data_IF_207738617556
#
_entry.id   IF_207738617556
#
_cell.length_a   1.000
_cell.length_b   1.000
_cell.length_c   1.000
_cell.angle_alpha   90.00
_cell.angle_beta   90.00
_cell.angle_gamma   90.00
#
_symmetry.space_group_name_H-M   'P 1'
#
loop_
_entity.id
_entity.type
_entity.pdbx_description
1 polymer ?
2 non-polymer ?
3 water ?
#
# COMPACT_ATOMS: atom_id res chain seq x y z
N UNK A 1 15.67 10.72 1.41
CA UNK A 1 14.91 9.48 1.34
C UNK A 1 13.41 9.76 1.40
N UNK A 2 13.01 10.63 2.33
CA UNK A 2 11.61 10.99 2.43
C UNK A 2 11.07 11.59 1.15
N UNK A 3 11.83 12.50 0.54
CA UNK A 3 11.41 13.10 -0.72
C UNK A 3 11.33 12.06 -1.83
N UNK A 4 12.28 11.12 -1.86
CA UNK A 4 12.25 10.07 -2.88
C UNK A 4 11.02 9.19 -2.72
N UNK A 5 10.71 8.78 -1.49
CA UNK A 5 9.53 7.95 -1.26
C UNK A 5 8.26 8.73 -1.59
N UNK A 6 8.22 10.02 -1.24
CA UNK A 6 7.04 10.83 -1.56
C UNK A 6 6.82 10.91 -3.06
N UNK A 7 7.90 11.05 -3.83
CA UNK A 7 7.77 11.11 -5.29
C UNK A 7 7.27 9.78 -5.85
N UNK A 8 7.76 8.66 -5.31
CA UNK A 8 7.29 7.35 -5.76
C UNK A 8 5.83 7.14 -5.42
N UNK A 9 5.43 7.55 -4.21
CA UNK A 9 4.04 7.41 -3.81
C UNK A 9 3.13 8.31 -4.64
N UNK A 10 3.60 9.52 -4.95
CA UNK A 10 2.86 10.39 -5.87
C UNK A 10 2.66 9.70 -7.21
N UNK A 11 3.67 8.96 -7.68
CA UNK A 11 3.54 8.23 -8.93
C UNK A 11 2.45 7.17 -8.84
N UNK A 12 2.37 6.48 -7.70
CA UNK A 12 1.33 5.47 -7.53
C UNK A 12 -0.05 6.11 -7.55
N UNK A 13 -0.24 7.18 -6.77
CA UNK A 13 -1.52 7.87 -6.74
C UNK A 13 -1.93 8.39 -8.11
N UNK A 14 -0.97 8.59 -9.01
CA UNK A 14 -1.29 9.10 -10.34
C UNK A 14 -1.77 8.02 -11.30
N UNK A 15 -1.64 6.75 -10.93
CA UNK A 15 -2.09 5.68 -11.81
C UNK A 15 -3.60 5.51 -11.71
N UNK A 16 -4.23 4.96 -12.75
CA UNK A 16 -5.67 4.67 -12.64
C UNK A 16 -5.92 3.68 -11.53
N UNK A 17 -7.07 3.84 -10.85
CA UNK A 17 -7.42 2.91 -9.79
C UNK A 17 -7.48 1.48 -10.30
N UNK A 18 -7.73 1.29 -11.60
CA UNK A 18 -7.78 -0.05 -12.17
C UNK A 18 -6.44 -0.77 -12.05
N UNK A 19 -5.35 -0.04 -11.84
CA UNK A 19 -4.02 -0.62 -11.71
C UNK A 19 -3.59 -0.79 -10.26
N UNK A 20 -4.44 -0.43 -9.30
CA UNK A 20 -4.13 -0.54 -7.89
C UNK A 20 -4.98 -1.64 -7.26
N UNK A 21 -4.52 -2.13 -6.11
CA UNK A 21 -5.13 -3.30 -5.49
C UNK A 21 -6.42 -2.93 -4.76
N UNK A 22 -7.47 -3.71 -4.99
CA UNK A 22 -8.75 -3.54 -4.30
C UNK A 22 -9.09 -4.83 -3.57
N UNK A 23 -9.58 -4.69 -2.34
CA UNK A 23 -10.01 -5.82 -1.54
C UNK A 23 -11.46 -6.17 -1.85
N UNK A 24 -11.88 -7.37 -1.42
CA UNK A 24 -13.20 -7.86 -1.78
C UNK A 24 -14.31 -6.96 -1.26
N UNK A 25 -14.07 -6.24 -0.17
CA UNK A 25 -15.07 -5.34 0.40
C UNK A 25 -14.89 -3.90 -0.07
N UNK A 26 -14.06 -3.66 -1.08
CA UNK A 26 -13.95 -2.37 -1.71
C UNK A 26 -12.74 -1.54 -1.30
N UNK A 27 -12.04 -1.93 -0.23
CA UNK A 27 -10.91 -1.14 0.23
C UNK A 27 -9.82 -1.08 -0.83
N UNK A 28 -9.41 0.13 -1.18
CA UNK A 28 -8.27 0.36 -2.06
C UNK A 28 -7.01 0.42 -1.21
N UNK A 29 -6.00 -0.36 -1.57
CA UNK A 29 -4.75 -0.34 -0.83
C UNK A 29 -4.09 1.03 -0.97
N UNK A 30 -3.66 1.58 0.16
CA UNK A 30 -2.93 2.85 0.20
C UNK A 30 -1.71 2.67 1.09
N UNK A 31 -0.49 2.73 0.56
CA UNK A 31 0.69 2.55 1.42
C UNK A 31 0.75 3.52 2.58
N UNK A 32 0.24 4.74 2.41
CA UNK A 32 0.33 5.73 3.47
C UNK A 32 -0.53 5.38 4.68
N UNK A 33 -1.42 4.39 4.56
CA UNK A 33 -2.29 3.99 5.66
C UNK A 33 -1.83 2.70 6.33
N UNK A 34 -0.66 2.18 5.96
CA UNK A 34 -0.13 0.99 6.61
C UNK A 34 0.08 1.27 8.09
N UNK A 35 -0.45 0.39 8.94
CA UNK A 35 -0.26 0.48 10.38
C UNK A 35 0.65 -0.60 10.93
N UNK A 36 0.86 -1.69 10.20
CA UNK A 36 1.77 -2.74 10.63
C UNK A 36 2.35 -3.42 9.40
N UNK A 37 3.58 -3.89 9.53
CA UNK A 37 4.29 -4.50 8.41
C UNK A 37 5.05 -5.73 8.90
N UNK A 38 4.93 -6.82 8.15
CA UNK A 38 5.69 -8.03 8.43
C UNK A 38 6.43 -8.48 7.17
N UNK A 39 7.03 -9.67 7.22
CA UNK A 39 7.80 -10.15 6.08
C UNK A 39 6.91 -10.59 4.93
N UNK A 40 5.68 -11.03 5.23
CA UNK A 40 4.77 -11.51 4.20
C UNK A 40 3.87 -10.43 3.64
N UNK A 41 3.71 -9.30 4.33
CA UNK A 41 2.81 -8.27 3.85
C UNK A 41 2.58 -7.20 4.90
N UNK A 42 1.49 -6.46 4.73
CA UNK A 42 1.22 -5.28 5.54
C UNK A 42 -0.24 -5.27 5.97
N UNK A 43 -0.50 -4.53 7.05
CA UNK A 43 -1.84 -4.37 7.58
C UNK A 43 -2.32 -2.94 7.36
N UNK A 44 -3.57 -2.80 6.93
CA UNK A 44 -4.18 -1.49 6.73
C UNK A 44 -5.51 -1.44 7.46
N UNK A 45 -5.85 -0.34 8.12
CA UNK A 45 -7.14 -0.25 8.82
C UNK A 45 -8.29 0.03 7.86
N UNK A 46 -9.48 -0.42 8.27
CA UNK A 46 -10.69 -0.19 7.48
C UNK A 46 -11.87 -0.18 8.46
N UNK A 47 -11.98 0.92 9.20
CA UNK A 47 -13.05 1.06 10.17
C UNK A 47 -12.89 0.14 11.36
N UNK A 48 -13.87 -0.75 11.57
CA UNK A 48 -13.85 -1.64 12.72
C UNK A 48 -13.02 -2.90 12.49
N UNK A 49 -12.19 -2.92 11.45
CA UNK A 49 -11.35 -4.08 11.18
C UNK A 49 -10.11 -3.63 10.42
N UNK A 50 -9.09 -4.49 10.44
CA UNK A 50 -7.88 -4.31 9.65
C UNK A 50 -7.81 -5.39 8.58
N UNK A 51 -7.31 -5.03 7.41
CA UNK A 51 -6.93 -6.01 6.41
C UNK A 51 -5.46 -6.34 6.55
N UNK A 52 -5.10 -7.58 6.26
CA UNK A 52 -3.71 -7.94 6.00
C UNK A 52 -3.60 -8.30 4.53
N UNK A 53 -2.65 -7.68 3.84
CA UNK A 53 -2.51 -7.90 2.40
C UNK A 53 -1.13 -8.47 2.12
N UNK A 54 -1.01 -9.71 1.64
CA UNK A 54 0.31 -10.22 1.26
C UNK A 54 0.92 -9.38 0.14
N UNK A 55 2.24 -9.20 0.22
CA UNK A 55 2.95 -8.45 -0.81
C UNK A 55 2.63 -8.97 -2.20
N UNK A 56 2.50 -10.30 -2.33
CA UNK A 56 2.30 -10.91 -3.64
C UNK A 56 0.96 -10.55 -4.26
N UNK A 57 -0.01 -10.10 -3.47
CA UNK A 57 -1.29 -9.65 -4.00
C UNK A 57 -1.23 -8.22 -4.53
N UNK A 58 -0.16 -7.50 -4.26
CA UNK A 58 0.03 -6.15 -4.74
C UNK A 58 0.78 -6.16 -6.07
N UNK A 59 0.70 -5.04 -6.78
CA UNK A 59 1.55 -4.86 -7.94
C UNK A 59 3.00 -4.67 -7.48
N UNK A 60 3.96 -4.87 -8.38
CA UNK A 60 5.36 -4.64 -7.98
C UNK A 60 5.61 -3.26 -7.42
N UNK A 61 5.01 -2.22 -8.01
CA UNK A 61 5.17 -0.88 -7.47
C UNK A 61 4.53 -0.76 -6.09
N UNK A 62 3.33 -1.31 -5.93
CA UNK A 62 2.66 -1.28 -4.64
C UNK A 62 3.48 -2.02 -3.58
N UNK A 63 4.06 -3.17 -3.94
CA UNK A 63 4.88 -3.91 -2.99
C UNK A 63 6.11 -3.10 -2.57
N UNK A 64 6.81 -2.53 -3.55
CA UNK A 64 7.98 -1.71 -3.24
C UNK A 64 7.62 -0.65 -2.21
N UNK A 65 6.54 0.10 -2.46
CA UNK A 65 6.16 1.16 -1.54
C UNK A 65 5.72 0.59 -0.19
N UNK A 66 5.00 -0.53 -0.20
CA UNK A 66 4.58 -1.15 1.06
C UNK A 66 5.79 -1.53 1.90
N UNK A 67 6.88 -1.95 1.25
CA UNK A 67 8.07 -2.38 1.97
C UNK A 67 8.87 -1.20 2.52
N UNK A 68 8.94 -0.09 1.78
CA UNK A 68 9.89 0.97 2.10
C UNK A 68 9.26 2.15 2.86
N UNK A 69 7.94 2.29 2.83
CA UNK A 69 7.36 3.50 3.42
C UNK A 69 7.67 3.52 4.92
N UNK A 70 8.13 4.64 5.48
CA UNK A 70 8.55 4.65 6.89
C UNK A 70 7.35 4.81 7.82
N UNK A 71 7.27 3.94 8.82
CA UNK A 71 6.21 4.01 9.82
C UNK A 71 6.69 4.77 11.05
X LIG B 1 -12.54 -3.76 4.97
#
# INVERSE_FOLDING_TARGET
QGENISSLLRELYAKPLSERHVESDGLIFDPAQITSRTANGVAVPHGDHYHFIPYSQLSPLEEKLARIIPL
ZN ZN
#
